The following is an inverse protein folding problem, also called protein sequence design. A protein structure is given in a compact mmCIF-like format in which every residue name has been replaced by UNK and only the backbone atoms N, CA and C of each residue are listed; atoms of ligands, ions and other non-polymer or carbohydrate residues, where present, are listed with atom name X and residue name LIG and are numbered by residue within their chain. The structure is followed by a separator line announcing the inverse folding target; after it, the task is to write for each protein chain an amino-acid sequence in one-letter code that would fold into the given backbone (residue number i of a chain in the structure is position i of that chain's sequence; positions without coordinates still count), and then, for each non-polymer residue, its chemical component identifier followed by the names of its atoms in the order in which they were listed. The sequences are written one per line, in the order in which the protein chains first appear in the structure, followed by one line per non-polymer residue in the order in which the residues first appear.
data_IF_520669999932
#
_entry.id   IF_520669999932
#
_cell.length_a   1.000
_cell.length_b   1.000
_cell.length_c   1.000
_cell.angle_alpha   90.00
_cell.angle_beta   90.00
_cell.angle_gamma   90.00
#
_symmetry.space_group_name_H-M   'P 1'
#
loop_
_entity.id
_entity.type
_entity.pdbx_description
1 polymer ?
#
# COMPACT_ATOMS: atom_id res chain seq x y z
N UNK A 1 -28.76 -7.88 6.46
CA UNK A 1 -26.81 -7.45 6.31
C UNK A 1 -26.58 -6.72 5.21
N UNK A 2 -25.65 -7.52 4.42
CA UNK A 2 -24.38 -7.06 3.54
C UNK A 2 -25.19 -6.41 2.03
N UNK A 3 -26.39 -6.55 1.70
CA UNK A 3 -27.54 -5.82 0.81
C UNK A 3 -27.72 -4.95 1.75
N UNK A 4 -28.40 -5.14 2.77
CA UNK A 4 -29.18 -3.96 3.48
C UNK A 4 -27.75 -2.94 3.71
N UNK A 5 -26.84 -3.19 4.12
CA UNK A 5 -25.42 -2.05 4.66
C UNK A 5 -24.45 -1.23 3.53
N UNK A 6 -24.93 -1.94 2.41
CA UNK A 6 -24.29 -1.48 0.56
C UNK A 6 -25.28 -0.38 0.20
N UNK A 7 -26.78 -0.62 0.89
CA UNK A 7 -28.15 0.16 0.18
C UNK A 7 -27.85 1.86 1.27
N UNK A 8 -27.96 1.39 2.48
CA UNK A 8 -27.95 2.41 3.56
C UNK A 8 -27.20 3.13 3.77
N UNK A 9 -25.86 2.77 2.77
CA UNK A 9 -24.55 3.86 3.03
C UNK A 9 -23.71 4.14 1.53
N UNK A 10 -24.61 3.62 0.67
CA UNK A 10 -24.78 4.16 -0.77
C UNK A 10 -23.16 3.50 -0.94
N UNK A 11 -22.61 1.81 -0.78
CA UNK A 11 -21.73 1.13 -0.70
C UNK A 11 -21.69 0.25 -2.32
N UNK A 12 -21.07 0.33 -2.95
CA UNK A 12 -20.31 -0.77 -4.19
C UNK A 12 -19.28 -1.78 -4.16
N UNK A 13 -19.71 -3.05 -3.97
CA UNK A 13 -18.97 -4.29 -4.22
C UNK A 13 -18.38 -4.28 -6.22
N UNK A 14 -17.31 -3.73 -5.79
CA UNK A 14 -16.58 -3.58 -7.24
C UNK A 14 -16.15 -4.38 -8.06
N UNK A 15 -15.89 -5.37 -7.34
CA UNK A 15 -15.63 -6.47 -7.77
C UNK A 15 -17.19 -6.93 -8.60
N UNK A 16 -18.14 -7.44 -7.97
CA UNK A 16 -19.43 -7.89 -8.08
C UNK A 16 -20.64 -7.03 -9.14
N UNK A 17 -19.81 -5.46 -9.42
CA UNK A 17 -20.26 -4.56 -10.53
C UNK A 17 -19.36 -4.63 -11.56
N UNK A 18 -18.64 -4.95 -11.91
CA UNK A 18 -17.84 -5.32 -12.72
C UNK A 18 -17.51 -6.55 -13.72
N UNK A 19 -17.82 -7.62 -12.73
CA UNK A 19 -18.17 -8.98 -12.92
C UNK A 19 -19.52 -9.52 -12.61
N UNK A 20 -20.94 -8.87 -13.15
CA UNK A 20 -21.98 -9.47 -12.97
C UNK A 20 -22.25 -10.91 -12.73
N UNK A 21 -22.23 -11.28 -13.96
CA UNK A 21 -22.34 -12.87 -14.52
C UNK A 21 -20.72 -13.63 -14.29
N UNK A 22 -19.89 -13.30 -13.54
CA UNK A 22 -19.00 -14.24 -13.39
C UNK A 22 -18.92 -15.19 -11.78
N UNK A 23 -19.11 -16.33 -11.83
CA UNK A 23 -18.72 -16.70 -10.34
C UNK A 23 -17.34 -17.06 -10.06
N UNK A 24 -17.06 -16.31 -9.11
CA UNK A 24 -15.72 -16.34 -8.59
C UNK A 24 -15.75 -16.12 -6.95
N UNK A 25 -14.73 -17.26 -6.93
CA UNK A 25 -14.76 -17.66 -4.99
C UNK A 25 -13.29 -16.83 -4.51
N UNK A 26 -13.23 -16.68 -3.62
CA UNK A 26 -11.73 -16.22 -2.31
C UNK A 26 -11.48 -16.72 -1.54
N UNK A 27 -12.20 -17.88 -1.44
CA UNK A 27 -12.00 -19.63 -0.50
C UNK A 27 -12.35 -20.78 -0.93
N UNK A 28 -11.61 -21.32 -0.89
CA UNK A 28 -11.66 -22.70 -1.10
C UNK A 28 -11.67 -24.13 -0.18
N UNK A 29 -12.23 -24.95 0.49
CA UNK A 29 -12.10 -25.82 1.72
C UNK A 29 -10.90 -26.49 1.30
N UNK A 30 -9.86 -26.75 2.06
CA UNK A 30 -9.07 -27.80 2.02
C UNK A 30 -9.38 -29.22 2.45
N UNK A 31 -10.87 -28.94 3.15
CA UNK A 31 -11.39 -30.39 3.44
C UNK A 31 -12.08 -30.90 2.53
N UNK A 32 -13.06 -30.25 1.78
CA UNK A 32 -14.13 -29.99 0.84
C UNK A 32 -13.79 -29.76 -0.39
N UNK A 33 -13.20 -30.51 -1.35
CA UNK A 33 -12.39 -29.84 -2.92
C UNK A 33 -13.83 -28.94 -3.30
N UNK A 34 -14.66 -29.78 -2.92
CA UNK A 34 -16.04 -29.07 -4.14
C UNK A 34 -16.88 -27.63 -3.60
N UNK A 35 -16.16 -27.37 -2.18
CA UNK A 35 -16.79 -26.13 -1.56
C UNK A 35 -15.90 -24.95 -1.79
N UNK A 36 -16.18 -24.04 -2.24
CA UNK A 36 -15.54 -22.88 -2.75
C UNK A 36 -16.70 -22.08 -2.02
N UNK A 37 -16.48 -21.01 -1.49
CA UNK A 37 -16.94 -19.66 -1.51
C UNK A 37 -16.35 -18.13 -1.79
N UNK A 38 -17.16 -17.31 -1.75
CA UNK A 38 -16.37 -15.63 -2.12
C UNK A 38 -16.89 -15.00 -0.31
N UNK A 39 -15.96 -15.55 0.67
CA UNK A 39 -15.72 -14.54 1.47
C UNK A 39 -15.26 -13.50 1.82
N UNK A 40 -14.18 -13.01 1.04
CA UNK A 40 -13.35 -11.53 0.81
C UNK A 40 -14.01 -10.55 -0.21
N UNK A 41 -14.23 -9.22 -0.12
CA UNK A 41 -14.31 -8.16 -1.04
C UNK A 41 -14.00 -6.66 -0.35
N UNK A 42 -14.17 -5.67 -1.06
CA UNK A 42 -13.89 -4.45 -1.03
C UNK A 42 -15.41 -4.02 -1.08
N UNK A 43 -15.85 -3.39 -0.15
CA UNK A 43 -17.14 -2.40 -0.29
C UNK A 43 -16.39 -0.83 -0.30
N UNK A 44 -16.95 -0.39 -1.32
CA UNK A 44 -16.32 1.39 -1.09
C UNK A 44 -17.04 2.18 -1.61
N UNK A 45 -17.13 3.16 -1.09
CA UNK A 45 -18.66 4.91 -1.38
C UNK A 45 -18.47 4.65 -3.03
N UNK A 46 -19.75 4.69 -3.41
CA UNK A 46 -20.15 4.77 -4.87
C UNK A 46 -19.60 6.12 -5.78
N UNK A 47 -18.93 6.80 -4.90
CA UNK A 47 -18.41 8.22 -5.71
C UNK A 47 -17.06 7.57 -5.72
N UNK A 48 -16.53 6.88 -5.29
CA UNK A 48 -14.99 6.54 -5.47
C UNK A 48 -15.35 5.11 -6.74
N UNK A 49 -16.24 4.61 -7.34
CA UNK A 49 -16.06 3.70 -8.01
C UNK A 49 -15.62 4.16 -9.38
N UNK A 50 -15.13 5.58 -9.84
CA UNK A 50 -14.77 5.87 -11.07
C UNK A 50 -13.16 6.41 -10.57
N UNK A 51 -12.92 5.90 -9.79
CA UNK A 51 -11.47 6.09 -9.04
C UNK A 51 -11.02 4.54 -9.26
N UNK A 52 -11.44 3.90 -9.06
CA UNK A 52 -10.71 2.55 -9.17
C UNK A 52 -10.18 2.44 -10.59
N UNK A 53 -8.62 2.07 -10.42
CA UNK A 53 -7.51 1.61 -11.65
C UNK A 53 -7.67 0.45 -12.19
N UNK A 54 -7.80 -0.39 -10.93
CA UNK A 54 -7.81 -2.26 -10.85
C UNK A 54 -8.41 -2.63 -9.90
N UNK A 55 -9.06 -4.03 -10.07
CA UNK A 55 -9.21 -4.82 -9.11
C UNK A 55 -8.81 -6.08 -9.51
N UNK A 56 -8.16 -7.04 -9.02
CA UNK A 56 -8.05 -8.46 -9.53
C UNK A 56 -7.98 -9.17 -8.00
N UNK A 57 -7.59 -10.36 -8.64
CA UNK A 57 -7.33 -11.30 -7.50
C UNK A 57 -6.17 -12.61 -7.94
N UNK A 58 -5.29 -12.91 -6.65
CA UNK A 58 -3.89 -13.60 -7.73
C UNK A 58 -4.25 -14.96 -6.39
N UNK A 59 -3.90 -16.24 -7.26
CA UNK A 59 -3.62 -17.58 -5.92
C UNK A 59 -3.14 -17.08 -4.61
N UNK A 60 -3.15 -17.34 -3.59
CA UNK A 60 -1.67 -17.31 -2.41
C UNK A 60 -1.58 -18.86 -2.41
N UNK A 61 0.19 -18.27 -2.36
CA UNK A 61 0.84 -20.04 -2.10
C UNK A 61 0.70 -20.54 -0.97
N UNK A 62 0.30 -20.33 0.04
CA UNK A 62 0.10 -20.80 1.90
C UNK A 62 -1.02 -21.01 2.18
N UNK A 63 -2.67 -20.13 1.75
CA UNK A 63 -3.54 -19.99 2.18
C UNK A 63 -4.73 -20.39 1.37
N UNK A 64 -5.65 -21.50 1.89
CA UNK A 64 -6.68 -21.25 1.30
C UNK A 64 -8.13 -20.16 0.79
N UNK A 65 -7.46 -18.92 1.05
CA UNK A 65 -7.64 -17.99 0.65
C UNK A 65 -7.29 -17.45 -1.13
N UNK A 66 -7.55 -16.58 -2.02
CA UNK A 66 -6.86 -15.69 -2.66
C UNK A 66 -7.07 -14.28 -1.81
N UNK A 67 -5.86 -14.07 -2.93
CA UNK A 67 -5.60 -12.73 -2.51
C UNK A 67 -6.38 -12.23 -3.67
N UNK A 68 -7.25 -10.84 -2.98
CA UNK A 68 -7.80 -10.19 -3.41
C UNK A 68 -6.90 -8.43 -3.52
N UNK A 69 -7.20 -7.65 -4.68
CA UNK A 69 -6.59 -6.53 -5.06
C UNK A 69 -7.27 -5.07 -5.41
N UNK A 70 -7.25 -3.98 -4.69
CA UNK A 70 -8.01 -3.27 -5.57
C UNK A 70 -6.98 -1.75 -5.33
N UNK A 71 -6.85 -1.37 -6.17
CA UNK A 71 -5.77 -0.15 -6.93
C UNK A 71 -6.79 1.47 -6.97
N UNK A 72 -6.49 2.35 -5.90
CA UNK A 72 -7.73 3.41 -6.54
C UNK A 72 -6.21 5.06 -6.11
N UNK A 73 -6.97 5.47 -7.31
CA UNK A 73 -6.66 6.98 -7.21
C UNK A 73 -7.18 8.20 -7.09
N UNK A 74 -6.85 8.54 -5.91
CA UNK A 74 -7.59 9.58 -5.07
C UNK A 74 -7.49 10.73 -5.32
N UNK A 75 -5.98 11.13 -5.58
CA UNK A 75 -5.44 12.50 -6.10
C UNK A 75 -4.63 12.15 -6.94
N UNK A 76 -3.98 13.13 -8.33
CA UNK A 76 -3.19 13.64 -9.03
C UNK A 76 -2.52 14.82 -8.32
N UNK A 77 -2.91 15.31 -7.53
CA UNK A 77 -2.10 16.83 -6.56
C UNK A 77 -1.20 16.56 -5.85
N UNK A 78 -0.21 17.47 -5.57
CA UNK A 78 0.93 17.43 -4.66
C UNK A 78 0.74 16.46 -3.62
N UNK A 79 0.90 15.95 -2.76
CA UNK A 79 0.63 15.38 -1.11
C UNK A 79 1.21 16.67 -0.60
N UNK A 80 0.09 16.56 0.43
CA UNK A 80 -0.14 17.60 1.56
C UNK A 80 1.13 17.02 2.24
N UNK A 81 1.14 18.06 3.72
CA UNK A 81 2.42 17.43 4.44
C UNK A 81 1.77 16.08 5.50
N UNK A 82 1.27 15.16 5.10
CA UNK A 82 0.48 13.88 5.69
C UNK A 82 1.73 13.46 6.57
N UNK A 83 1.19 12.13 6.94
CA UNK A 83 2.10 10.97 7.54
C UNK A 83 3.08 10.76 6.42
N UNK A 84 4.18 10.95 6.55
CA UNK A 84 5.63 10.50 5.60
C UNK A 84 5.88 8.75 6.76
N UNK A 85 5.66 7.90 5.82
CA UNK A 85 6.11 6.23 5.92
C UNK A 85 7.17 6.31 4.29
N UNK A 86 8.45 6.10 5.34
CA UNK A 86 9.23 5.06 4.52
C UNK A 86 9.18 4.33 3.56
N UNK A 87 9.45 4.32 2.49
CA UNK A 87 9.43 3.37 1.52
C UNK A 87 10.43 2.31 1.43
N UNK A 88 10.03 1.68 1.76
CA UNK A 88 10.75 -0.05 1.81
C UNK A 88 11.06 -1.09 0.90
N UNK A 89 10.79 -0.27 -0.67
CA UNK A 89 11.57 -0.39 -2.23
C UNK A 89 12.89 0.08 -2.33
N UNK A 90 12.89 1.53 -1.28
CA UNK A 90 14.47 2.45 -0.91
C UNK A 90 15.50 1.72 -1.01
N UNK A 91 15.43 0.69 -0.24
CA UNK A 91 16.64 0.03 -0.06
C UNK A 91 17.28 -1.29 -0.79
N UNK A 92 16.30 -1.12 -1.46
CA UNK A 92 16.83 -2.19 -2.93
C UNK A 92 17.17 -1.54 -3.87
N UNK A 93 17.18 -0.20 -4.12
CA UNK A 93 17.57 0.87 -5.40
C UNK A 93 19.08 1.02 -4.84
N UNK A 94 19.91 0.88 -5.69
CA UNK A 94 21.10 1.30 -5.54
C UNK A 94 21.71 2.52 -5.89
N UNK A 95 20.90 3.49 -6.42
CA UNK A 95 20.95 4.73 -6.23
C UNK A 95 20.67 5.41 -5.37
N UNK A 96 19.38 5.19 -5.10
CA UNK A 96 19.33 5.31 -3.38
C UNK A 96 20.02 5.04 -2.11
N UNK A 97 20.57 4.11 -1.93
CA UNK A 97 21.52 3.26 -1.27
C UNK A 97 23.05 4.21 -1.28
N UNK A 98 23.36 4.50 -2.29
CA UNK A 98 24.64 5.17 -2.89
C UNK A 98 25.00 6.53 -2.40
N UNK A 99 23.54 7.64 -2.58
CA UNK A 99 22.94 8.84 -2.17
C UNK A 99 23.18 9.02 0.01
N UNK A 100 22.41 8.07 0.24
CA UNK A 100 22.49 7.85 1.90
C UNK A 100 23.93 7.55 2.02
N UNK A 101 24.44 6.79 1.34
CA UNK A 101 25.94 6.64 2.08
C UNK A 101 26.76 8.19 1.95
N UNK A 102 26.85 8.74 0.85
CA UNK A 102 27.53 9.70 0.89
C UNK A 102 27.09 10.92 1.51
N UNK A 103 25.70 11.14 2.13
CA UNK A 103 24.95 11.85 2.78
C UNK A 103 25.72 11.63 4.15
N UNK A 104 25.86 10.16 5.03
CA UNK A 104 26.39 9.78 5.91
C UNK A 104 27.75 10.14 6.45
N UNK A 105 28.91 9.59 4.57
CA UNK A 105 29.75 9.93 4.84
C UNK A 105 30.54 11.34 5.02
N UNK A 106 29.82 12.29 4.48
CA UNK A 106 29.80 13.70 4.50
C UNK A 106 29.20 14.61 5.85
N UNK A 107 28.42 14.07 6.64
CA UNK A 107 27.77 14.66 7.91
C UNK A 107 29.44 13.69 8.45
N UNK A 108 29.39 12.86 8.29
CA UNK A 108 30.98 12.43 9.51
C UNK A 108 31.59 12.73 9.44
N UNK A 109 32.62 13.41 8.36
CA UNK A 109 33.17 14.09 7.96
C UNK A 109 33.44 15.45 8.62
N UNK A 110 32.45 16.37 8.96
CA UNK A 110 32.25 17.49 9.74
C UNK A 110 32.60 16.82 10.94
N UNK A 111 33.73 18.35 11.56
CA UNK A 111 33.86 18.44 13.00
C UNK A 111 32.84 19.02 13.50
N UNK A 112 31.38 19.41 12.90
CA UNK A 112 29.94 20.12 13.57
C UNK A 112 29.44 19.65 14.69
N UNK A 113 29.53 18.64 14.73
CA UNK A 113 29.30 17.61 16.40
C UNK A 113 29.99 17.28 16.94
N UNK A 114 29.56 17.79 18.00
CA UNK A 114 30.59 17.38 19.68
C UNK A 114 29.90 16.24 20.03
N UNK A 115 29.19 15.89 19.97
CA UNK A 115 27.61 14.89 20.64
C UNK A 115 27.50 14.34 19.58
N UNK A 116 27.88 12.61 19.64
CA UNK A 116 27.12 11.50 18.57
C UNK A 116 25.50 11.36 18.87
N UNK A 117 24.91 11.64 19.73
CA UNK A 117 23.48 12.00 19.94
C UNK A 117 22.57 13.01 19.15
N UNK A 118 23.27 14.28 19.02
CA UNK A 118 22.84 15.35 18.09
C UNK A 118 23.13 14.62 16.66
N UNK A 119 24.82 14.54 16.13
CA UNK A 119 25.43 14.04 14.79
C UNK A 119 24.01 12.87 14.47
N UNK A 120 23.36 11.89 14.95
CA UNK A 120 22.49 10.51 14.46
C UNK A 120 21.03 11.15 14.74
N UNK A 121 21.12 12.66 15.58
CA UNK A 121 19.38 12.98 15.12
C UNK A 121 19.53 13.89 13.83
N UNK A 122 21.04 14.58 13.45
CA UNK A 122 20.77 15.56 12.15
C UNK A 122 20.70 14.31 10.96
N UNK A 123 21.69 13.17 10.85
CA UNK A 123 21.84 12.25 9.92
C UNK A 123 20.08 12.29 9.74
N UNK A 124 19.15 11.27 10.95
CA UNK A 124 18.06 10.99 10.55
C UNK A 124 16.98 11.93 10.14
N UNK A 125 17.21 13.04 10.48
CA UNK A 125 16.52 14.31 9.64
C UNK A 125 17.11 14.57 8.38
N UNK A 126 18.66 14.54 7.81
CA UNK A 126 19.08 14.22 6.96
C UNK A 126 18.40 13.26 5.79
N UNK A 127 18.92 12.18 6.22
CA UNK A 127 18.32 10.89 5.44
C UNK A 127 16.37 11.29 5.31
N UNK A 128 15.58 11.24 6.26
CA UNK A 128 14.23 11.70 6.16
C UNK A 128 13.86 12.76 4.83
N UNK A 129 14.43 14.01 4.99
CA UNK A 129 14.44 14.89 4.23
C UNK A 129 15.02 14.41 2.85
N UNK A 130 16.02 13.52 2.59
CA UNK A 130 16.04 13.06 1.44
C UNK A 130 15.06 12.14 0.47
N UNK A 131 14.84 11.21 1.73
CA UNK A 131 14.01 9.87 0.90
C UNK A 131 12.77 10.31 0.94
N UNK A 132 12.17 11.66 1.87
CA UNK A 132 10.68 12.65 1.08
C UNK A 132 10.84 12.78 -0.54
N UNK A 133 11.74 13.47 -0.44
CA UNK A 133 11.98 14.21 -2.15
C UNK A 133 12.52 13.40 -3.56
N UNK A 134 13.12 12.11 -2.57
CA UNK A 134 13.24 10.90 -3.84
C UNK A 134 12.30 9.86 -3.69
N UNK A 135 10.72 10.61 -3.07
CA UNK A 135 9.90 9.77 -3.41
C UNK A 135 8.58 10.26 -4.83
#
# INVERSE_FOLDING_TARGET
MRIELMETLDLADIWRERNPFQKHFTWSSNVSPDIHCRLDFFLIFRNLVSQVTRNFFSPSLQSDHFIISLDITIFAGRRGPSFWKFNCSFPADENYTLLIQDIIVAINSTEQFLNASKKWEFIKFKVGMVSMNYS
#
